data_IF_088915051522
#
_entry.id   IF_088915051522
#
_cell.length_a   1.000
_cell.length_b   1.000
_cell.length_c   1.000
_cell.angle_alpha   90.00
_cell.angle_beta   90.00
_cell.angle_gamma   90.00
#
_symmetry.space_group_name_H-M   'P 1'
#
loop_
_entity.id
_entity.type
_entity.pdbx_description
1 polymer ?
#
# COMPACT_ATOMS: atom_id res chain seq x y z
N UNK A 1 25.76 12.76 1.90
CA UNK A 1 25.98 12.07 0.95
C UNK A 1 24.02 12.20 1.17
N UNK A 2 23.49 12.30 -0.50
CA UNK A 2 21.98 12.21 -0.80
C UNK A 2 21.85 10.95 -0.29
N UNK A 3 20.69 10.91 0.61
CA UNK A 3 19.90 9.74 0.86
C UNK A 3 19.45 9.49 -0.23
N UNK A 4 19.83 7.65 -0.60
CA UNK A 4 18.96 6.99 -1.81
C UNK A 4 17.30 6.49 -1.10
N UNK A 5 16.72 6.76 -1.82
CA UNK A 5 15.71 6.62 -2.01
C UNK A 5 15.33 5.45 -2.76
N UNK A 6 14.00 4.26 -2.32
CA UNK A 6 13.71 3.09 -3.46
C UNK A 6 12.59 3.49 -3.84
N UNK A 7 11.94 3.70 -5.26
CA UNK A 7 11.13 3.68 -5.63
C UNK A 7 10.30 2.97 -6.70
N UNK A 8 9.36 2.71 -6.25
CA UNK A 8 8.49 1.79 -6.46
C UNK A 8 6.97 2.35 -8.18
N UNK A 9 7.48 1.72 -9.18
CA UNK A 9 7.01 2.09 -10.02
C UNK A 9 5.66 1.11 -10.87
N UNK A 10 4.35 1.64 -10.59
CA UNK A 10 3.34 0.39 -10.76
C UNK A 10 3.17 0.61 -12.39
N UNK A 11 3.25 -0.91 -13.08
CA UNK A 11 2.92 -1.04 -14.31
C UNK A 11 1.98 -1.94 -14.79
N UNK A 12 1.08 -1.50 -15.90
CA UNK A 12 -0.13 -2.42 -16.16
C UNK A 12 0.40 -2.85 -18.10
N UNK A 13 0.55 -4.35 -17.92
CA UNK A 13 0.77 -4.57 -19.19
C UNK A 13 -0.74 -4.68 -19.69
N UNK A 14 -1.55 -3.99 -21.04
CA UNK A 14 -2.37 -3.35 -21.86
C UNK A 14 -3.07 -4.76 -22.35
N UNK A 15 -2.28 -5.88 -22.82
CA UNK A 15 -2.32 -7.23 -23.27
C UNK A 15 -2.73 -8.17 -22.91
N UNK A 16 -2.43 -8.54 -21.48
CA UNK A 16 -2.92 -9.59 -20.81
C UNK A 16 -3.47 -8.90 -19.13
N UNK A 17 -3.96 -7.69 -18.96
CA UNK A 17 -4.60 -6.25 -18.11
C UNK A 17 -3.53 -7.11 -17.02
N UNK A 18 -2.74 -7.47 -16.69
CA UNK A 18 -2.07 -7.65 -15.53
C UNK A 18 -0.83 -6.63 -15.50
N UNK A 19 -1.13 -6.28 -13.73
CA UNK A 19 -0.55 -5.62 -13.29
C UNK A 19 1.21 -5.76 -12.42
N UNK A 20 2.36 -4.99 -12.59
CA UNK A 20 3.07 -5.58 -11.94
C UNK A 20 4.18 -3.94 -11.40
N UNK A 21 4.96 -4.93 -10.30
CA UNK A 21 6.01 -3.55 -10.01
C UNK A 21 7.35 -3.39 -10.81
N UNK A 22 8.20 -2.15 -10.56
CA UNK A 22 9.10 -1.77 -11.17
C UNK A 22 10.11 -1.39 -10.03
N UNK A 23 11.28 -1.40 -9.87
CA UNK A 23 11.95 -1.07 -8.57
C UNK A 23 13.15 0.09 -9.06
N UNK A 24 13.10 1.13 -8.34
CA UNK A 24 14.44 1.96 -8.83
C UNK A 24 15.53 2.54 -7.30
N UNK A 25 16.65 2.51 -7.17
CA UNK A 25 17.37 3.17 -6.35
C UNK A 25 17.90 4.25 -6.66
N UNK A 26 17.36 5.47 -6.30
CA UNK A 26 17.60 6.96 -6.91
C UNK A 26 17.89 8.25 -5.62
N UNK A 27 18.11 9.11 -5.76
CA UNK A 27 18.17 10.50 -5.44
C UNK A 27 17.20 10.52 -4.54
N UNK A 28 16.85 11.25 -3.16
CA UNK A 28 15.70 12.33 -2.97
C UNK A 28 14.84 12.52 -3.91
N UNK A 29 13.56 12.90 -4.42
CA UNK A 29 12.81 13.68 -4.91
C UNK A 29 12.85 13.28 -6.57
N UNK A 30 13.30 11.99 -7.12
CA UNK A 30 13.64 11.60 -8.16
C UNK A 30 12.63 10.74 -9.13
N UNK A 31 10.93 10.77 -8.26
CA UNK A 31 9.68 10.34 -8.97
C UNK A 31 9.74 10.34 -10.01
N UNK A 32 9.89 11.77 -10.70
CA UNK A 32 9.75 11.56 -12.40
C UNK A 32 11.03 10.89 -13.22
N UNK A 33 12.27 10.91 -12.97
CA UNK A 33 13.29 9.84 -13.46
C UNK A 33 12.79 8.46 -13.43
N UNK A 34 12.37 8.02 -11.98
CA UNK A 34 11.67 6.53 -12.00
C UNK A 34 10.59 6.51 -13.21
N UNK A 35 9.52 7.04 -13.12
CA UNK A 35 8.45 6.88 -14.27
C UNK A 35 9.13 7.12 -15.94
N UNK A 36 9.98 8.01 -15.66
CA UNK A 36 10.45 8.66 -17.42
C UNK A 36 11.32 7.29 -17.74
N UNK A 37 12.38 6.56 -16.63
CA UNK A 37 13.15 5.00 -17.32
C UNK A 37 12.17 3.53 -17.22
N UNK A 38 10.92 4.07 -16.34
CA UNK A 38 10.09 3.00 -16.56
C UNK A 38 9.72 3.01 -18.02
N UNK A 39 8.98 4.31 -18.55
CA UNK A 39 7.97 3.87 -19.47
C UNK A 39 9.15 4.00 -20.99
N UNK A 40 10.57 4.53 -20.97
CA UNK A 40 11.34 3.77 -21.95
C UNK A 40 11.71 2.38 -21.77
N UNK A 41 11.57 1.66 -21.14
CA UNK A 41 11.57 0.17 -21.02
C UNK A 41 10.54 -0.45 -21.09
N UNK A 42 9.35 0.00 -20.60
CA UNK A 42 7.84 -0.50 -20.63
C UNK A 42 6.56 1.03 -21.59
N UNK A 43 7.18 0.21 -22.85
CA UNK A 43 6.62 1.82 -23.99
C UNK A 43 5.33 1.27 -24.30
N UNK A 44 4.60 2.39 -24.07
CA UNK A 44 2.91 2.56 -24.97
C UNK A 44 2.90 1.64 -26.40
N UNK A 45 2.20 1.38 -27.07
CA UNK A 45 0.66 1.41 -26.15
C UNK A 45 0.81 -0.23 -25.25
N UNK A 46 1.73 -0.86 -25.72
CA UNK A 46 1.74 -2.10 -24.56
C UNK A 46 1.43 -2.33 -23.24
N UNK A 47 2.27 -1.27 -22.44
CA UNK A 47 2.24 -0.69 -21.27
C UNK A 47 1.99 0.08 -21.02
N UNK A 48 0.57 0.61 -19.89
CA UNK A 48 0.58 1.48 -19.20
C UNK A 48 1.29 1.79 -18.02
N UNK A 49 2.49 3.31 -18.08
CA UNK A 49 3.30 3.09 -16.37
C UNK A 49 2.48 4.44 -15.35
N UNK A 50 1.84 3.46 -14.43
CA UNK A 50 0.73 4.60 -13.85
C UNK A 50 1.80 5.86 -13.37
N UNK A 51 2.61 5.66 -12.21
CA UNK A 51 2.69 6.40 -11.28
C UNK A 51 4.00 5.84 -10.06
N UNK A 52 4.91 6.83 -9.23
CA UNK A 52 5.93 6.14 -8.62
C UNK A 52 5.77 6.81 -7.33
N UNK A 53 5.98 6.10 -6.35
CA UNK A 53 6.08 6.05 -4.68
C UNK A 53 7.10 5.70 -4.30
N UNK A 54 7.86 6.03 -3.19
CA UNK A 54 8.77 5.98 -2.65
C UNK A 54 8.46 4.68 -2.00
N UNK A 55 9.54 3.99 -1.01
CA UNK A 55 8.73 2.72 -0.21
C UNK A 55 8.28 3.60 0.60
N UNK A 56 9.31 4.53 1.82
CA UNK A 56 8.63 5.23 2.62
C UNK A 56 7.33 6.08 2.53
N UNK A 57 6.75 6.17 1.31
CA UNK A 57 5.27 7.11 1.16
C UNK A 57 4.36 5.69 0.95
N UNK A 58 4.94 4.37 0.30
CA UNK A 58 4.17 3.45 0.40
C UNK A 58 3.64 2.55 2.03
N UNK A 59 4.87 2.61 2.50
CA UNK A 59 4.38 2.53 4.39
C UNK A 59 3.73 3.11 5.09
N UNK A 60 3.93 4.75 5.09
CA UNK A 60 3.11 5.94 5.51
C UNK A 60 1.42 5.44 5.08
N UNK A 61 1.45 5.01 3.52
CA UNK A 61 -0.04 5.20 3.52
C UNK A 61 -1.06 3.86 3.58
N UNK A 62 0.00 3.01 3.39
CA UNK A 62 -0.08 1.70 4.10
C UNK A 62 -1.10 1.47 5.84
N UNK A 63 0.05 2.13 6.63
CA UNK A 63 0.40 2.63 8.18
C UNK A 63 -1.33 3.20 8.02
N UNK A 64 -1.50 4.79 7.09
CA UNK A 64 -2.69 5.13 7.25
C UNK A 64 -4.22 4.59 7.21
N UNK A 65 -4.09 3.69 6.22
CA UNK A 65 -5.34 2.79 5.65
C UNK A 65 -5.14 1.86 6.58
N UNK A 66 -4.41 0.75 7.19
CA UNK A 66 -4.96 0.28 8.03
C UNK A 66 -5.30 0.75 9.66
N UNK A 67 -4.77 2.32 9.63
CA UNK A 67 -5.31 2.80 10.88
C UNK A 67 -7.03 3.55 10.67
N UNK A 68 -7.67 3.58 9.55
CA UNK A 68 -8.73 3.63 9.53
C UNK A 68 -9.76 2.81 9.07
N UNK A 69 -9.27 1.36 8.53
CA UNK A 69 -9.87 0.62 8.32
C UNK A 69 -9.99 -0.45 8.94
N UNK A 70 -9.46 -0.45 10.25
CA UNK A 70 -9.15 -1.42 11.49
C UNK A 70 -10.59 -0.89 11.88
N UNK A 71 -11.38 -2.21 11.69
CA UNK A 71 -12.68 -1.54 12.63
C UNK A 71 -12.11 -2.12 14.46
N UNK A 72 -12.73 -1.06 15.10
CA UNK A 72 -12.45 -1.29 16.48
C UNK A 72 -13.05 -2.31 16.93
N UNK A 73 -11.89 -3.56 17.43
CA UNK A 73 -12.45 -4.87 17.58
C UNK A 73 -14.05 -5.08 18.57
N UNK A 74 -15.02 -5.33 18.13
CA UNK A 74 -16.28 -5.09 19.11
C UNK A 74 -15.49 -6.01 20.29
N UNK A 75 -15.32 -4.84 21.12
CA UNK A 75 -15.73 -6.22 22.36
C UNK A 75 -16.60 -6.63 23.21
N UNK A 76 -16.75 -7.71 22.44
CA UNK A 76 -18.01 -8.43 23.34
C UNK A 76 -17.59 -9.15 24.40
N UNK A 77 -17.41 -7.38 25.23
CA UNK A 77 -17.97 -8.41 26.90
C UNK A 77 -19.27 -8.86 26.79
N UNK A 78 -19.23 -10.36 26.57
CA UNK A 78 -20.21 -10.98 26.78
C UNK A 78 -20.42 -10.60 28.30
N UNK A 79 -21.74 -9.45 28.27
CA UNK A 79 -22.14 -9.64 30.06
C UNK A 79 -22.92 -11.15 29.94
N UNK A 80 -22.63 -11.63 30.96
CA UNK A 80 -23.07 -12.70 31.18
C UNK A 80 -24.47 -12.23 31.77
N UNK A 81 -25.84 -12.53 31.24
CA UNK A 81 -26.88 -12.70 31.46
C UNK A 81 -27.30 -13.11 32.95
N UNK A 82 -28.05 -12.29 33.70
CA UNK A 82 -27.89 -11.88 35.03
C UNK A 82 -29.07 -12.85 35.78
N UNK A 83 -29.36 -14.04 35.31
CA UNK A 83 -30.29 -15.34 35.73
C UNK A 83 -29.23 -16.34 36.32
N UNK A 84 -28.10 -15.88 36.51
CA UNK A 84 -27.23 -16.58 37.50
C UNK A 84 -27.24 -16.47 38.70
N UNK A 85 -27.75 -15.03 39.16
CA UNK A 85 -27.73 -14.96 40.48
C UNK A 85 -29.10 -15.14 41.73
N UNK A 86 -30.09 -15.98 40.57
CA UNK A 86 -31.20 -16.57 42.13
C UNK A 86 -31.08 -17.74 42.29
N UNK A 87 -30.11 -18.04 42.45
CA UNK A 87 -29.80 -20.20 43.07
C UNK A 87 -29.32 -20.00 44.34
N UNK A 88 -29.36 -18.87 45.39
CA UNK A 88 -28.96 -18.94 46.34
C UNK A 88 -29.46 -17.55 47.40
N UNK A 89 -30.77 -18.57 47.73
CA UNK A 89 -31.70 -18.23 48.28
C UNK A 89 -32.14 -19.34 49.39
#
# INVERSE_FOLDING_TARGET
MKQRQTYIVFVRDNTTGGEFIHTYAESAGQHHRAIEATRRKYAEPRYTVHTAYTLDELENMTSTIRRWTAQPKRTEQLAMPDFLQLAKA
#
